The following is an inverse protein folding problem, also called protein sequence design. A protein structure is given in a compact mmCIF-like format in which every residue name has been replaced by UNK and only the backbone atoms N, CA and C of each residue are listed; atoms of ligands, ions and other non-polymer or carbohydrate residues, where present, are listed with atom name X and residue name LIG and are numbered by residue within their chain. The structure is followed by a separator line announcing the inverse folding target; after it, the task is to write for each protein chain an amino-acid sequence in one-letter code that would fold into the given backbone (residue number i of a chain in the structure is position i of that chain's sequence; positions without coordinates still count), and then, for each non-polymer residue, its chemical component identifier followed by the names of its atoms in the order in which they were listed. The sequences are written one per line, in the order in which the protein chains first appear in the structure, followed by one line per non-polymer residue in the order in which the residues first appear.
data_IF_031607813981
#
_entry.id   IF_031607813981
#
_cell.length_a   1.000
_cell.length_b   1.000
_cell.length_c   1.000
_cell.angle_alpha   90.00
_cell.angle_beta   90.00
_cell.angle_gamma   90.00
#
_symmetry.space_group_name_H-M   'P 1'
#
loop_
_entity.id
_entity.type
_entity.pdbx_description
1 polymer ?
#
# COMPACT_ATOMS: atom_id res chain seq x y z
N UNK A 1 7.78 -16.62 -0.35
CA UNK A 1 6.46 -15.79 0.02
C UNK A 1 7.43 -14.55 0.35
N UNK A 2 7.78 -13.64 -0.50
CA UNK A 2 8.33 -12.14 -0.12
C UNK A 2 7.00 -11.57 0.56
N UNK A 3 7.81 -10.84 1.78
CA UNK A 3 6.54 -9.56 2.41
C UNK A 3 7.60 -8.25 2.25
N UNK A 4 6.73 -7.74 1.83
CA UNK A 4 7.18 -6.03 1.40
C UNK A 4 6.67 -5.44 3.07
N UNK A 5 7.45 -4.77 3.39
CA UNK A 5 6.64 -3.10 3.90
C UNK A 5 6.72 -1.68 3.29
N UNK A 6 5.63 -1.20 3.48
CA UNK A 6 5.33 -0.06 2.32
C UNK A 6 4.83 0.70 3.94
N UNK A 7 5.56 1.69 3.85
CA UNK A 7 5.30 2.95 4.55
C UNK A 7 4.28 4.12 4.13
N UNK A 8 3.26 4.61 4.36
CA UNK A 8 2.91 5.94 3.76
C UNK A 8 1.86 5.52 2.77
N UNK A 9 1.61 3.81 2.73
CA UNK A 9 0.55 3.34 1.62
C UNK A 9 -0.76 4.07 1.42
N UNK A 10 -1.52 4.44 2.18
CA UNK A 10 -2.72 5.14 2.00
C UNK A 10 -2.61 6.79 1.89
N UNK A 11 -1.04 7.32 1.27
CA UNK A 11 -1.34 8.24 0.53
C UNK A 11 -1.38 8.46 -1.14
N UNK A 12 -1.21 8.90 -1.83
CA UNK A 12 -1.26 9.09 -3.46
C UNK A 12 -0.43 7.93 -4.10
N UNK A 13 1.22 8.37 -4.02
CA UNK A 13 2.15 6.91 -4.70
C UNK A 13 1.53 6.08 -3.91
N UNK A 14 2.01 5.81 -2.10
CA UNK A 14 1.56 4.52 -1.74
C UNK A 14 0.64 3.58 -2.48
N UNK A 15 -0.34 4.09 -2.11
CA UNK A 15 -1.85 3.36 -2.54
C UNK A 15 -1.88 2.42 -3.80
N UNK A 16 -1.59 3.34 -5.25
CA UNK A 16 -1.20 3.19 -6.34
C UNK A 16 0.06 1.55 -6.80
N UNK A 17 0.95 2.25 -5.70
CA UNK A 17 2.55 1.19 -5.78
C UNK A 17 1.92 0.06 -4.73
N UNK A 18 0.53 0.19 -3.93
CA UNK A 18 0.29 -1.03 -3.28
C UNK A 18 -0.99 -1.82 -3.98
N UNK A 19 -1.60 -1.10 -4.85
CA UNK A 19 -2.94 -2.00 -5.95
C UNK A 19 -1.51 -2.23 -7.28
N UNK A 20 -0.41 -2.05 -8.10
CA UNK A 20 0.07 -2.51 -9.07
C UNK A 20 1.05 -3.57 -8.10
N UNK A 21 1.20 -4.02 -7.06
CA UNK A 21 2.44 -4.73 -6.25
C UNK A 21 0.99 -6.06 -6.16
N UNK A 22 -0.18 -5.80 -5.74
CA UNK A 22 -1.14 -6.86 -5.36
C UNK A 22 -1.47 -7.35 -6.79
N UNK A 23 -1.53 -6.97 -8.02
CA UNK A 23 -1.89 -7.09 -9.26
C UNK A 23 -0.50 -8.10 -9.95
N UNK A 24 0.88 -7.32 -9.67
CA UNK A 24 2.34 -8.08 -10.70
C UNK A 24 2.94 -9.27 -9.59
N UNK A 25 2.36 -8.97 -8.57
CA UNK A 25 3.01 -10.30 -7.77
C UNK A 25 1.99 -10.84 -6.65
N UNK A 26 0.68 -11.51 -7.17
CA UNK A 26 0.11 -11.91 -6.23
C UNK A 26 0.40 -13.04 -5.29
N UNK A 27 1.34 -13.46 -4.76
CA UNK A 27 2.06 -14.35 -4.72
C UNK A 27 2.94 -13.50 -3.24
N UNK A 28 2.94 -12.01 -3.07
CA UNK A 28 3.72 -11.22 -2.35
C UNK A 28 2.67 -11.16 -0.64
N UNK A 29 2.93 -10.59 0.42
CA UNK A 29 2.57 -10.26 1.38
C UNK A 29 2.92 -9.08 1.10
N UNK A 30 1.91 -7.89 0.81
CA UNK A 30 2.01 -6.47 1.47
C UNK A 30 1.23 -6.36 3.25
N UNK A 31 2.23 -5.53 3.47
CA UNK A 31 2.35 -4.94 4.72
C UNK A 31 2.06 -3.01 4.74
N UNK A 32 1.03 -2.41 5.22
CA UNK A 32 1.17 -1.14 4.69
C UNK A 32 0.87 -0.60 6.13
N UNK A 33 1.93 -0.04 6.66
CA UNK A 33 2.11 1.11 7.59
C UNK A 33 1.68 2.08 7.51
N UNK A 34 0.97 2.73 7.97
CA UNK A 34 0.34 4.36 7.44
C UNK A 34 -0.02 5.14 8.93
N UNK A 35 0.32 6.46 8.67
CA UNK A 35 0.14 7.08 10.17
C UNK A 35 -1.35 7.99 10.19
N UNK A 36 -1.76 8.13 8.97
CA UNK A 36 -3.11 8.39 8.59
C UNK A 36 -3.09 9.54 8.70
N UNK A 37 -2.05 10.50 8.50
CA UNK A 37 -1.92 11.87 8.59
C UNK A 37 -3.08 12.64 7.50
N UNK A 38 -3.00 13.94 7.20
CA UNK A 38 -4.12 15.15 6.62
C UNK A 38 -3.76 14.20 5.15
N UNK A 39 -2.72 13.43 4.73
CA UNK A 39 -2.10 13.40 3.24
C UNK A 39 -2.65 11.97 2.86
N UNK A 40 -2.70 10.69 4.10
CA UNK A 40 -3.44 9.75 4.46
C UNK A 40 -4.87 9.79 4.07
N UNK A 41 -5.36 8.49 3.09
CA UNK A 41 -7.04 8.65 2.82
C UNK A 41 -7.25 6.61 2.49
N UNK A 42 -7.84 6.13 3.70
CA UNK A 42 -8.21 4.64 3.41
C UNK A 42 -8.70 4.48 2.44
N UNK A 43 -9.91 5.37 1.50
CA UNK A 43 -10.39 5.55 0.18
C UNK A 43 -9.80 5.03 -1.17
N UNK A 44 -8.59 5.48 -0.96
CA UNK A 44 -7.41 5.42 -1.95
C UNK A 44 -6.96 3.57 -1.81
N UNK A 45 -7.31 3.23 -1.06
CA UNK A 45 -7.16 1.55 -0.77
C UNK A 45 -8.22 0.74 -1.31
N UNK A 46 -9.34 1.30 -1.48
CA UNK A 46 -10.43 0.39 -1.79
C UNK A 46 -9.95 0.17 -3.18
#
# INVERSE_FOLDING_TARGET
MKTILITGGAGFIGSNFIKFMLDKHPEYRIVNVDALTYAGNLENLK
#
